data_IF_484330817245
#
_entry.id   IF_484330817245
#
_cell.length_a   1.000
_cell.length_b   1.000
_cell.length_c   1.000
_cell.angle_alpha   90.00
_cell.angle_beta   90.00
_cell.angle_gamma   90.00
#
_symmetry.space_group_name_H-M   'P 1'
#
loop_
_entity.id
_entity.type
_entity.pdbx_description
1 polymer ?
#
# COMPACT_ATOMS: atom_id res chain seq x y z
N UNK A 1 6.88 11.80 -17.83
CA UNK A 1 6.88 10.55 -18.78
C UNK A 1 5.29 10.31 -19.45
N UNK A 2 5.13 10.66 -20.66
CA UNK A 2 3.91 10.24 -21.43
C UNK A 2 4.02 8.93 -22.07
N UNK A 3 3.76 7.30 -21.15
CA UNK A 3 3.61 6.35 -21.55
C UNK A 3 2.46 6.40 -22.39
N UNK A 4 2.60 6.20 -23.49
CA UNK A 4 2.08 5.99 -24.68
C UNK A 4 1.34 4.65 -24.53
N UNK A 5 -0.41 4.70 -24.35
CA UNK A 5 -1.02 3.12 -24.22
C UNK A 5 -0.54 2.41 -24.99
N UNK A 6 0.17 2.44 -26.06
CA UNK A 6 0.47 1.73 -26.90
C UNK A 6 1.97 0.81 -26.34
N UNK A 7 3.00 1.10 -25.58
CA UNK A 7 4.18 1.30 -25.34
C UNK A 7 3.54 0.19 -24.06
N UNK A 8 2.63 0.86 -23.32
CA UNK A 8 2.02 -0.28 -21.95
C UNK A 8 1.37 -1.38 -22.40
N UNK A 9 0.84 -1.16 -23.91
CA UNK A 9 0.22 -2.72 -24.14
C UNK A 9 1.10 -3.44 -24.71
N UNK A 10 1.99 -3.05 -25.29
CA UNK A 10 3.61 -3.79 -25.62
C UNK A 10 3.71 -4.38 -24.54
N UNK A 11 4.17 -3.77 -23.53
CA UNK A 11 4.84 -3.85 -22.24
C UNK A 11 4.09 -5.25 -21.56
N UNK A 12 2.54 -5.39 -22.11
CA UNK A 12 1.66 -6.47 -21.20
C UNK A 12 1.68 -7.27 -21.87
N UNK A 13 1.45 -7.06 -23.45
CA UNK A 13 1.75 -8.26 -24.12
C UNK A 13 3.16 -8.99 -23.93
N UNK A 14 4.70 -8.25 -23.79
CA UNK A 14 5.53 -8.69 -23.16
C UNK A 14 5.80 -9.48 -22.31
N UNK A 15 5.19 -9.39 -20.97
CA UNK A 15 4.90 -9.65 -19.83
C UNK A 15 3.78 -11.14 -19.67
N UNK A 16 2.93 -10.77 -20.93
CA UNK A 16 1.95 -11.86 -21.04
C UNK A 16 3.21 -13.20 -21.67
N UNK A 17 3.75 -12.78 -22.51
CA UNK A 17 4.58 -13.81 -23.35
C UNK A 17 5.60 -14.10 -22.61
N UNK A 18 6.42 -13.37 -21.55
CA UNK A 18 7.60 -13.77 -20.91
C UNK A 18 6.98 -14.52 -19.41
N UNK A 19 5.73 -14.01 -19.22
CA UNK A 19 4.96 -14.96 -18.30
C UNK A 19 4.88 -16.48 -18.97
N UNK A 20 4.23 -16.50 -19.76
CA UNK A 20 4.23 -18.05 -20.62
C UNK A 20 5.69 -18.37 -20.99
N UNK A 21 6.91 -18.13 -21.05
CA UNK A 21 7.99 -18.79 -21.37
C UNK A 21 8.38 -18.97 -19.61
N UNK A 22 8.06 -18.06 -18.28
CA UNK A 22 8.48 -18.83 -17.15
C UNK A 22 7.66 -19.83 -16.54
N UNK A 23 7.02 -20.58 -17.48
CA UNK A 23 6.51 -22.11 -17.31
C UNK A 23 7.18 -22.98 -15.87
N UNK A 24 8.28 -22.28 -14.93
CA UNK A 24 9.19 -23.33 -13.90
C UNK A 24 8.11 -22.51 -12.90
N UNK A 25 7.27 -21.55 -12.85
CA UNK A 25 6.24 -22.05 -11.65
C UNK A 25 5.41 -23.10 -11.27
N UNK A 26 5.54 -23.59 -10.84
CA UNK A 26 5.20 -25.01 -10.81
C UNK A 26 3.11 -24.65 -9.88
N UNK A 27 2.44 -23.86 -11.15
CA UNK A 27 1.13 -23.83 -10.70
C UNK A 27 0.34 -24.99 -10.09
N UNK A 28 0.96 -26.11 -10.18
CA UNK A 28 0.48 -27.38 -9.17
C UNK A 28 -0.03 -27.35 -7.99
N UNK A 29 1.27 -26.17 -7.28
CA UNK A 29 0.95 -26.11 -6.01
C UNK A 29 -0.45 -25.62 -5.60
N UNK A 30 -1.05 -24.28 -6.25
CA UNK A 30 -1.94 -23.44 -6.25
C UNK A 30 -3.20 -24.33 -6.54
N UNK A 31 -3.25 -25.65 -7.52
CA UNK A 31 -4.46 -26.27 -8.07
C UNK A 31 -4.68 -27.37 -7.31
N UNK A 32 -3.70 -27.73 -6.54
CA UNK A 32 -3.69 -28.47 -5.27
C UNK A 32 -3.64 -30.18 -6.23
N UNK A 33 -3.50 -30.11 -7.34
CA UNK A 33 -3.33 -30.84 -8.44
C UNK A 33 -2.15 -31.73 -8.41
N UNK A 34 -1.44 -32.74 -7.36
CA UNK A 34 -0.86 -33.98 -7.65
C UNK A 34 -0.89 -34.21 -8.87
N UNK A 35 0.12 -34.05 -10.05
CA UNK A 35 0.03 -34.50 -11.10
C UNK A 35 0.50 -35.71 -10.84
N UNK A 36 -0.25 -37.16 -10.92
CA UNK A 36 -0.08 -38.24 -10.78
C UNK A 36 1.38 -38.58 -11.22
N UNK A 37 2.99 -38.35 -10.02
CA UNK A 37 4.25 -38.36 -10.57
C UNK A 37 4.91 -39.38 -11.42
N UNK A 38 3.63 -40.24 -11.89
CA UNK A 38 3.93 -42.02 -12.65
C UNK A 38 3.32 -41.89 -13.22
N UNK A 39 3.53 -41.13 -14.74
CA UNK A 39 2.96 -41.57 -16.03
C UNK A 39 3.23 -42.91 -16.07
N UNK A 40 2.08 -43.83 -15.59
CA UNK A 40 2.31 -45.11 -16.28
C UNK A 40 2.08 -45.00 -17.67
N UNK A 41 3.50 -45.16 -18.38
CA UNK A 41 3.40 -45.38 -19.80
C UNK A 41 2.74 -46.27 -20.07
N UNK A 42 1.31 -45.62 -21.04
CA UNK A 42 0.42 -46.76 -21.18
C UNK A 42 0.98 -47.28 -22.83
N UNK A 43 0.72 -48.42 -22.83
CA UNK A 43 1.16 -49.22 -23.88
C UNK A 43 0.06 -49.05 -25.26
N UNK A 44 0.38 -49.19 -26.48
CA UNK A 44 -0.07 -48.71 -27.83
C UNK A 44 -0.58 -50.28 -27.78
N UNK A 45 -1.50 -50.73 -28.74
CA UNK A 45 -2.08 -51.95 -28.81
C UNK A 45 -1.24 -52.49 -29.61
N UNK A 46 -0.41 -52.00 -30.49
CA UNK A 46 0.74 -53.27 -31.07
C UNK A 46 1.59 -53.71 -29.77
N UNK A 47 2.07 -52.47 -29.03
CA UNK A 47 3.29 -52.99 -28.28
C UNK A 47 2.52 -54.27 -27.14
N UNK A 48 1.37 -54.05 -26.45
CA UNK A 48 0.81 -55.08 -26.50
C UNK A 48 0.68 -56.13 -27.36
N UNK A 49 0.22 -56.45 -27.98
CA UNK A 49 0.09 -57.47 -29.09
C UNK A 49 1.92 -58.30 -28.95
N UNK A 50 2.52 -57.32 -29.13
CA UNK A 50 3.93 -58.31 -29.25
C UNK A 50 4.12 -58.70 -27.81
N UNK A 51 3.71 -58.24 -27.17
CA UNK A 51 4.26 -58.80 -25.81
C UNK A 51 3.51 -60.48 -25.10
N UNK A 52 4.61 -61.05 -24.89
CA UNK A 52 4.10 -62.39 -24.32
C UNK A 52 2.97 -62.59 -23.51
N UNK A 53 2.32 -63.79 -23.43
CA UNK A 53 1.13 -63.45 -22.72
C UNK A 53 1.32 -63.52 -21.07
N UNK A 54 1.97 -64.13 -20.78
CA UNK A 54 2.99 -64.14 -19.29
C UNK A 54 3.01 -62.74 -18.57
N UNK A 55 3.87 -61.92 -19.36
CA UNK A 55 4.22 -60.36 -19.40
C UNK A 55 2.67 -59.43 -19.22
N UNK A 56 1.88 -59.97 -19.93
CA UNK A 56 0.09 -59.35 -20.39
C UNK A 56 -0.31 -59.80 -18.37
N UNK A 57 -0.90 -60.96 -18.57
CA UNK A 57 -1.24 -61.60 -17.18
C UNK A 57 -0.40 -60.86 -16.09
N UNK A 58 0.63 -60.36 -15.52
CA UNK A 58 1.56 -60.17 -14.73
C UNK A 58 1.36 -58.47 -14.51
N UNK A 59 1.18 -58.09 -15.93
CA UNK A 59 0.84 -56.43 -15.81
C UNK A 59 -0.53 -56.01 -15.22
N UNK A 60 -1.77 -57.53 -15.88
CA UNK A 60 -2.64 -56.69 -15.75
C UNK A 60 -2.89 -56.65 -14.08
N UNK A 61 -2.56 -58.02 -13.22
CA UNK A 61 -2.73 -58.07 -11.90
C UNK A 61 -2.08 -57.41 -11.47
N UNK A 62 -0.65 -56.83 -11.85
CA UNK A 62 0.09 -55.68 -10.37
C UNK A 62 -0.54 -54.36 -11.63
N UNK A 63 -0.78 -53.61 -12.05
CA UNK A 63 -0.99 -52.41 -12.67
C UNK A 63 -3.10 -51.93 -12.17
N UNK A 64 -3.76 -53.00 -13.22
CA UNK A 64 -4.95 -53.46 -12.94
C UNK A 64 -5.97 -54.09 -12.26
N UNK A 65 -5.45 -54.89 -11.41
CA UNK A 65 -5.88 -55.67 -9.86
C UNK A 65 -6.13 -56.39 -10.23
N UNK A 66 -6.31 -57.16 -11.62
CA UNK A 66 -7.04 -58.55 -11.95
C UNK A 66 -6.52 -59.81 -10.74
N UNK A 67 -7.44 -60.25 -10.18
CA UNK A 67 -7.42 -61.38 -9.38
C UNK A 67 -6.70 -62.14 -10.65
N UNK A 68 -6.11 -63.14 -9.51
CA UNK A 68 -5.47 -64.43 -10.13
C UNK A 68 -6.55 -65.19 -10.88
N UNK A 69 -7.85 -65.34 -9.98
CA UNK A 69 -8.90 -66.48 -10.51
C UNK A 69 -9.58 -66.22 -11.96
N UNK A 70 -9.41 -64.40 -12.44
CA UNK A 70 -9.75 -64.24 -13.33
C UNK A 70 -9.00 -64.12 -14.64
N UNK A 71 -7.87 -64.09 -13.63
CA UNK A 71 -6.26 -64.20 -15.29
C UNK A 71 -6.48 -65.80 -15.63
N UNK A 72 -6.45 -66.78 -14.92
CA UNK A 72 -6.86 -68.23 -15.33
C UNK A 72 -7.77 -68.58 -15.55
N UNK A 73 -8.87 -67.74 -16.11
CA UNK A 73 -9.94 -67.68 -16.19
C UNK A 73 -9.79 -67.60 -18.35
N UNK A 74 -9.36 -66.50 -18.24
CA UNK A 74 -8.42 -66.41 -19.60
C UNK A 74 -7.59 -66.67 -19.95
N UNK A 75 -7.61 -68.29 -21.20
CA UNK A 75 -6.83 -68.90 -21.53
C UNK A 75 -5.79 -68.57 -23.05
N UNK A 76 -7.04 -67.54 -23.77
CA UNK A 76 -6.59 -67.33 -25.05
C UNK A 76 -5.40 -66.04 -25.29
N UNK A 77 -4.67 -65.68 -25.65
CA UNK A 77 -3.99 -64.97 -25.55
C UNK A 77 -4.28 -63.55 -26.11
N UNK A 78 -5.68 -64.06 -27.01
CA UNK A 78 -6.54 -62.70 -28.01
C UNK A 78 -7.47 -61.96 -26.93
N UNK A 79 -7.59 -62.80 -25.78
CA UNK A 79 -8.24 -62.06 -24.98
C UNK A 79 -8.10 -61.44 -23.67
N UNK A 80 -6.45 -61.39 -23.60
CA UNK A 80 -5.65 -61.03 -22.44
C UNK A 80 -5.22 -59.83 -23.51
N UNK A 81 -5.00 -59.70 -24.81
CA UNK A 81 -4.50 -58.78 -25.41
C UNK A 81 -5.27 -57.71 -25.70
N UNK A 82 -7.26 -57.65 -25.55
CA UNK A 82 -7.97 -56.92 -26.39
C UNK A 82 -8.49 -56.63 -23.85
N UNK A 83 -8.10 -57.45 -22.84
CA UNK A 83 -8.67 -56.97 -21.89
C UNK A 83 -7.75 -55.66 -21.39
N UNK A 84 -6.16 -56.41 -21.55
CA UNK A 84 -5.43 -55.25 -21.18
C UNK A 84 -5.47 -53.95 -22.07
N UNK A 85 -5.82 -54.24 -23.62
CA UNK A 85 -6.05 -52.81 -24.42
C UNK A 85 -7.28 -52.44 -24.06
N UNK A 86 -8.34 -52.77 -23.14
CA UNK A 86 -9.35 -51.96 -22.86
C UNK A 86 -9.33 -51.20 -21.56
N UNK A 87 -8.21 -51.82 -20.38
CA UNK A 87 -7.92 -50.93 -19.25
C UNK A 87 -6.91 -49.88 -19.71
N UNK A 88 -5.92 -50.38 -20.40
CA UNK A 88 -4.82 -48.98 -20.47
C UNK A 88 -5.46 -48.05 -21.74
N UNK A 89 -6.66 -48.41 -22.61
CA UNK A 89 -7.46 -47.20 -23.31
C UNK A 89 -7.99 -46.50 -22.55
N UNK A 90 -8.94 -46.98 -21.37
CA UNK A 90 -9.63 -46.42 -19.76
C UNK A 90 -8.78 -45.72 -19.12
N UNK A 91 -7.39 -46.03 -18.95
CA UNK A 91 -6.98 -45.05 -18.12
C UNK A 91 -6.13 -44.20 -19.09
N UNK A 92 -5.99 -44.42 -20.21
CA UNK A 92 -5.63 -42.85 -20.98
C UNK A 92 -6.69 -42.13 -21.23
N UNK A 93 -7.77 -42.74 -20.95
CA UNK A 93 -9.12 -41.83 -21.69
C UNK A 93 -9.29 -40.69 -20.16
N UNK A 94 -9.03 -41.94 -18.87
CA UNK A 94 -9.27 -41.11 -17.54
C UNK A 94 -8.15 -39.35 -18.08
N UNK A 95 -7.11 -39.77 -17.68
CA UNK A 95 -6.19 -39.16 -17.92
C UNK A 95 -6.36 -37.49 -18.82
N UNK A 96 -6.46 -37.93 -19.95
CA UNK A 96 -7.37 -37.16 -21.15
C UNK A 96 -8.02 -35.85 -20.43
N UNK A 97 -8.83 -36.81 -19.55
CA UNK A 97 -10.22 -36.35 -18.65
C UNK A 97 -9.60 -35.47 -17.43
N UNK A 98 -9.31 -35.66 -17.10
CA UNK A 98 -8.25 -34.94 -16.24
C UNK A 98 -7.36 -33.75 -16.73
N UNK A 99 -6.56 -34.00 -17.88
CA UNK A 99 -5.53 -33.03 -18.07
C UNK A 99 -6.18 -31.75 -19.23
N UNK A 100 -7.67 -32.12 -19.63
CA UNK A 100 -9.00 -31.08 -20.20
C UNK A 100 -9.55 -30.78 -18.85
N UNK A 101 -9.40 -31.40 -17.59
CA UNK A 101 -9.92 -30.47 -16.27
C UNK A 101 -9.21 -29.38 -16.07
N UNK A 102 -7.93 -29.97 -15.87
CA UNK A 102 -6.70 -28.72 -15.62
C UNK A 102 -6.42 -28.17 -16.32
N UNK A 103 -6.99 -27.82 -17.35
CA UNK A 103 -6.10 -26.80 -18.85
C UNK A 103 -7.26 -26.09 -18.16
N UNK A 104 -8.54 -26.50 -18.25
CA UNK A 104 -9.80 -25.84 -18.66
C UNK A 104 -9.88 -24.96 -17.11
N UNK A 105 -9.66 -25.45 -16.05
CA UNK A 105 -9.50 -24.81 -14.50
C UNK A 105 -8.22 -24.00 -14.90
N UNK A 106 -7.08 -23.86 -15.37
CA UNK A 106 -6.14 -22.88 -15.83
C UNK A 106 -6.63 -21.94 -16.35
N UNK A 107 -7.39 -22.35 -17.53
CA UNK A 107 -8.17 -21.39 -18.30
C UNK A 107 -8.73 -20.41 -17.88
N UNK A 108 -9.79 -20.77 -16.75
CA UNK A 108 -10.64 -19.85 -16.48
C UNK A 108 -10.30 -19.34 -15.46
N UNK A 109 -9.01 -19.60 -14.73
CA UNK A 109 -8.31 -18.50 -13.60
C UNK A 109 -7.72 -17.61 -14.65
N UNK A 110 -6.86 -18.00 -15.52
CA UNK A 110 -6.55 -17.13 -16.43
C UNK A 110 -7.69 -15.84 -17.00
N UNK A 111 -8.09 -16.50 -17.39
CA UNK A 111 -9.32 -15.03 -18.11
C UNK A 111 -10.05 -14.04 -17.09
N UNK A 112 -10.27 -14.69 -15.58
CA UNK A 112 -10.49 -13.89 -14.34
C UNK A 112 -9.59 -12.96 -14.02
N UNK A 113 -8.40 -13.61 -13.95
CA UNK A 113 -7.25 -12.67 -13.72
C UNK A 113 -7.18 -11.51 -15.06
N UNK A 114 -7.39 -11.24 -16.34
CA UNK A 114 -7.16 -10.25 -17.29
C UNK A 114 -8.35 -9.67 -17.05
N UNK A 115 -9.33 -10.09 -16.98
CA UNK A 115 -10.82 -9.73 -16.72
C UNK A 115 -10.40 -8.65 -15.65
N UNK A 116 -10.01 -9.17 -14.42
CA UNK A 116 -9.79 -8.38 -13.43
C UNK A 116 -8.51 -7.02 -13.72
N UNK A 117 -7.49 -7.45 -14.21
CA UNK A 117 -6.50 -6.35 -14.73
C UNK A 117 -7.19 -5.57 -15.78
N UNK A 118 -7.79 -5.38 -16.80
CA UNK A 118 -9.08 -4.99 -17.36
C UNK A 118 -9.77 -3.69 -17.24
N UNK A 119 -10.11 -4.74 -15.84
CA UNK A 119 -11.38 -3.82 -15.01
C UNK A 119 -10.57 -2.71 -14.09
N UNK A 120 -9.76 -3.14 -13.42
CA UNK A 120 -8.82 -2.28 -12.14
C UNK A 120 -7.84 -1.65 -13.31
N UNK A 121 -8.05 -1.69 -14.76
CA UNK A 121 -6.39 -0.96 -14.91
C UNK A 121 -6.86 0.59 -14.77
N UNK A 122 -8.26 1.05 -15.10
CA UNK A 122 -8.21 2.82 -14.63
C UNK A 122 -7.89 3.02 -13.13
N UNK A 123 -8.29 2.12 -12.41
CA UNK A 123 -8.53 2.24 -10.43
C UNK A 123 -6.29 2.24 -10.88
N UNK A 124 -5.91 1.53 -11.66
CA UNK A 124 -4.29 1.86 -10.81
C UNK A 124 -3.82 2.81 -11.38
N UNK A 125 -4.19 3.33 -12.78
CA UNK A 125 -3.88 4.55 -13.36
C UNK A 125 -4.08 5.35 -12.58
N UNK A 126 -5.02 5.98 -12.07
CA UNK A 126 -5.65 6.79 -11.62
C UNK A 126 -4.83 6.88 -9.47
N UNK A 127 -4.49 5.36 -9.01
CA UNK A 127 -3.63 5.04 -8.03
C UNK A 127 -2.17 5.24 -8.42
N UNK A 128 -1.39 5.27 -9.49
CA UNK A 128 -0.53 5.65 -9.85
C UNK A 128 -0.12 6.89 -10.46
N UNK A 129 -1.35 7.31 -10.85
CA UNK A 129 -1.27 9.71 -10.97
C UNK A 129 -1.38 9.84 -9.80
N UNK A 130 -2.11 9.51 -8.81
CA UNK A 130 -1.77 9.92 -7.73
C UNK A 130 -0.50 9.94 -6.21
N UNK A 131 -0.22 8.36 -6.91
CA UNK A 131 1.38 8.59 -6.37
C UNK A 131 2.28 9.02 -6.88
N UNK A 132 2.36 9.01 -7.75
CA UNK A 132 3.13 9.84 -8.88
C UNK A 132 3.37 11.13 -8.34
N UNK A 133 2.14 12.01 -8.20
CA UNK A 133 2.05 13.63 -7.79
C UNK A 133 2.49 13.65 -6.61
N UNK A 134 1.79 12.77 -5.39
CA UNK A 134 2.53 12.88 -4.36
C UNK A 134 3.66 12.29 -4.06
N UNK A 135 4.24 11.75 -4.87
CA UNK A 135 6.26 11.09 -4.61
C UNK A 135 6.86 12.41 -5.36
N UNK A 136 6.50 13.37 -6.16
CA UNK A 136 7.07 14.43 -7.05
C UNK A 136 6.74 15.34 -5.60
N UNK A 137 6.00 15.87 -5.05
CA UNK A 137 5.34 16.78 -3.91
C UNK A 137 6.35 16.78 -2.67
N UNK A 138 6.48 15.31 -2.02
CA UNK A 138 6.99 14.15 -1.06
C UNK A 138 8.63 14.72 -1.34
N UNK A 139 9.50 14.30 -2.82
CA UNK A 139 10.67 14.36 -2.92
C UNK A 139 10.98 16.33 -2.92
N UNK A 140 10.17 16.64 -3.82
CA UNK A 140 10.52 18.43 -3.51
C UNK A 140 10.33 18.93 -2.15
N UNK A 141 9.52 18.70 -1.33
CA UNK A 141 9.58 18.66 0.30
C UNK A 141 10.61 18.42 0.70
N UNK A 142 11.08 16.91 0.89
CA UNK A 142 12.53 16.44 1.19
C UNK A 142 13.40 17.44 1.12
N UNK A 143 13.70 17.78 -0.53
CA UNK A 143 14.85 18.56 -1.05
C UNK A 143 14.84 19.89 -0.41
N UNK A 144 13.45 20.42 0.09
CA UNK A 144 13.60 21.56 0.51
C UNK A 144 13.63 21.48 1.96
N UNK A 145 13.76 20.93 2.84
CA UNK A 145 13.90 20.32 4.04
C UNK A 145 15.33 20.11 4.16
N UNK A 146 16.14 19.52 3.47
CA UNK A 146 17.93 19.10 3.18
C UNK A 146 18.37 20.62 2.64
N UNK A 147 17.73 21.22 1.32
CA UNK A 147 18.15 22.29 1.42
C UNK A 147 18.39 23.40 2.47
N UNK A 148 17.21 23.32 3.39
CA UNK A 148 17.16 24.58 4.66
C UNK A 148 18.62 24.37 5.35
N UNK A 149 18.53 22.87 5.61
CA UNK A 149 19.64 21.98 6.38
C UNK A 149 20.99 22.67 5.91
N UNK A 150 21.03 22.52 5.25
CA UNK A 150 22.31 22.66 4.52
C UNK A 150 22.70 24.42 4.38
N UNK A 151 21.89 25.13 4.24
CA UNK A 151 22.12 26.53 4.24
C UNK A 151 22.61 27.20 5.76
N UNK A 152 21.62 26.58 6.53
CA UNK A 152 21.85 26.60 7.91
C UNK A 152 22.89 26.03 8.28
N UNK A 153 24.04 25.36 7.93
CA UNK A 153 25.19 24.47 8.09
C UNK A 153 24.92 23.65 9.42
N UNK A 154 23.68 22.95 9.53
CA UNK A 154 23.11 22.17 10.78
C UNK A 154 23.44 20.80 10.49
N UNK A 155 24.43 20.19 11.09
CA UNK A 155 24.70 18.68 10.67
C UNK A 155 23.47 17.58 11.10
N UNK A 156 23.46 18.26 12.51
CA UNK A 156 22.44 18.05 13.36
C UNK A 156 21.05 17.46 12.86
N UNK A 157 20.67 18.54 11.73
CA UNK A 157 19.16 18.58 11.09
C UNK A 157 19.63 17.90 9.93
N UNK A 158 20.35 17.78 9.07
CA UNK A 158 21.10 16.80 8.21
C UNK A 158 20.58 15.32 8.22
N UNK A 159 21.28 14.95 9.57
CA UNK A 159 21.14 13.69 10.54
C UNK A 159 19.75 13.24 10.41
N UNK A 160 19.08 14.24 11.37
CA UNK A 160 17.74 14.32 11.20
C UNK A 160 16.76 13.55 10.05
N UNK A 161 17.00 14.81 9.53
CA UNK A 161 16.69 14.17 7.56
C UNK A 161 16.30 12.96 7.27
N UNK A 162 18.02 12.32 7.02
CA UNK A 162 18.24 10.66 6.35
C UNK A 162 17.93 10.24 7.24
N UNK A 163 17.59 10.06 9.09
CA UNK A 163 16.83 8.86 9.15
C UNK A 163 15.42 9.04 9.20
N UNK A 164 14.58 10.00 9.20
CA UNK A 164 13.33 10.26 8.70
C UNK A 164 13.06 9.65 7.34
N UNK A 165 14.20 10.04 6.53
CA UNK A 165 13.96 9.46 4.83
C UNK A 165 14.50 7.68 4.72
N UNK A 166 14.84 7.01 6.19
CA UNK A 166 15.09 5.34 6.33
C UNK A 166 14.06 5.39 7.00
N UNK A 167 13.72 6.19 7.96
CA UNK A 167 12.07 5.36 8.37
C UNK A 167 10.85 5.44 7.74
N UNK A 168 10.79 6.45 6.36
CA UNK A 168 9.17 6.61 5.25
C UNK A 168 10.12 5.60 4.17
N UNK A 169 11.35 5.16 3.88
CA UNK A 169 11.76 3.84 2.94
C UNK A 169 11.22 2.56 3.82
N UNK A 170 11.28 2.36 4.90
CA UNK A 170 10.94 0.82 6.13
C UNK A 170 9.61 1.22 6.09
N UNK A 171 8.80 2.34 6.40
CA UNK A 171 7.36 1.92 6.35
C UNK A 171 7.21 1.82 4.88
N UNK A 172 7.56 2.58 3.86
CA UNK A 172 7.25 2.24 2.18
C UNK A 172 7.02 0.61 2.03
N UNK A 173 8.44 -0.11 2.81
CA UNK A 173 8.76 -1.62 2.21
C UNK A 173 8.25 -1.96 3.43
N UNK A 174 7.57 -2.10 4.20
CA UNK A 174 6.53 -2.62 5.24
C UNK A 174 5.19 -2.49 4.73
N UNK A 175 4.73 -1.59 3.85
CA UNK A 175 3.46 -1.15 3.52
C UNK A 175 3.21 -2.42 2.21
N UNK A 176 4.54 -2.48 1.42
CA UNK A 176 4.33 -3.10 0.36
C UNK A 176 4.82 -4.79 0.80
N UNK A 177 5.28 -5.47 1.86
CA UNK A 177 5.11 -6.20 2.37
C UNK A 177 3.74 -7.02 3.01
N UNK A 178 3.14 -5.84 3.66
CA UNK A 178 1.92 -6.33 4.02
C UNK A 178 1.12 -6.15 2.60
N UNK A 179 0.96 -5.76 1.87
CA UNK A 179 0.36 -5.73 0.29
C UNK A 179 0.59 -7.15 -0.29
N UNK A 180 1.65 -7.60 -0.31
CA UNK A 180 2.99 -8.78 -1.27
C UNK A 180 2.30 -10.54 -0.04
N UNK A 181 2.57 -10.24 0.77
CA UNK A 181 1.81 -11.22 1.99
C UNK A 181 0.27 -12.00 1.67
N UNK A 182 -0.47 -10.92 1.07
CA UNK A 182 -2.00 -11.13 0.79
C UNK A 182 -2.19 -11.83 -0.58
N UNK A 183 -0.89 -11.59 -1.19
CA UNK A 183 -0.81 -11.99 -2.82
C UNK A 183 0.18 -13.35 -2.75
N UNK A 184 1.04 -13.82 -1.88
CA UNK A 184 2.03 -14.34 -1.78
C UNK A 184 1.70 -15.16 -0.43
N UNK A 185 1.90 -16.82 -0.48
CA UNK A 185 1.95 -17.42 0.29
C UNK A 185 3.45 -17.73 1.04
N UNK A 186 4.02 -17.11 0.91
CA UNK A 186 5.72 -17.08 0.94
C UNK A 186 6.33 -16.64 2.62
N UNK A 187 6.24 -17.87 3.72
CA UNK A 187 6.35 -17.77 4.68
C UNK A 187 7.96 -16.64 5.19
N UNK A 188 8.60 -16.60 3.97
CA UNK A 188 9.57 -16.14 4.08
C UNK A 188 10.31 -14.42 3.83
N UNK A 189 9.32 -14.04 3.24
CA UNK A 189 9.51 -12.35 2.58
C UNK A 189 9.05 -11.87 4.10
N UNK A 190 8.64 -11.86 4.44
CA UNK A 190 7.76 -10.60 5.89
C UNK A 190 8.99 -10.93 7.04
N UNK A 191 9.41 -9.82 7.56
CA UNK A 191 10.06 -9.43 8.28
C UNK A 191 9.06 -9.13 9.30
N UNK A 192 7.46 -9.38 9.13
CA UNK A 192 6.56 -8.90 10.24
C UNK A 192 6.36 -10.11 11.07
N UNK A 193 6.77 -9.91 12.34
CA UNK A 193 5.88 -10.60 13.13
C UNK A 193 4.55 -11.13 13.14
N UNK A 194 4.37 -12.36 13.04
CA UNK A 194 2.66 -12.95 13.23
C UNK A 194 2.52 -13.27 14.66
N UNK A 195 1.72 -12.20 15.22
CA UNK A 195 1.46 -12.23 16.63
C UNK A 195 -0.05 -12.71 16.29
N UNK A 196 -0.65 -13.48 15.97
CA UNK A 196 -2.05 -13.59 16.20
C UNK A 196 -2.89 -13.38 17.26
N UNK A 197 -3.95 -12.60 17.51
CA UNK A 197 -4.71 -12.78 18.56
C UNK A 197 -5.49 -13.44 18.27
N UNK A 198 -5.89 -14.53 19.01
CA UNK A 198 -7.58 -15.42 18.57
C UNK A 198 -8.48 -14.64 19.45
N UNK A 199 -9.92 -14.10 19.11
CA UNK A 199 -10.60 -13.23 20.08
C UNK A 199 -11.13 -14.11 21.27
N UNK A 200 -11.28 -15.13 20.62
CA UNK A 200 -12.07 -17.07 21.31
C UNK A 200 -11.08 -17.13 22.33
N UNK A 201 -9.71 -16.77 22.78
CA UNK A 201 -8.48 -16.75 23.60
C UNK A 201 -9.05 -15.71 24.55
N UNK A 202 -9.19 -14.71 24.51
CA UNK A 202 -9.23 -13.88 24.99
C UNK A 202 -10.83 -13.63 25.83
N UNK A 203 -11.67 -14.16 25.26
CA UNK A 203 -13.17 -14.21 25.35
C UNK A 203 -13.40 -15.47 26.81
N UNK A 204 -12.79 -16.41 26.37
CA UNK A 204 -12.76 -17.31 27.20
C UNK A 204 -14.01 -19.03 27.69
N UNK A 205 -13.99 -20.13 28.01
CA UNK A 205 -14.62 -20.88 27.45
C UNK A 205 -15.19 -21.50 26.74
N UNK A 206 -16.46 -21.96 26.53
CA UNK A 206 -16.79 -22.22 25.44
C UNK A 206 -16.85 -21.78 23.84
N UNK A 207 -16.79 -20.57 23.74
CA UNK A 207 -16.26 -19.95 22.52
C UNK A 207 -14.98 -20.02 21.87
N UNK A 208 -14.57 -20.40 22.78
CA UNK A 208 -12.79 -20.81 22.22
C UNK A 208 -13.18 -22.06 21.59
N UNK A 209 -14.02 -23.05 21.74
CA UNK A 209 -14.38 -24.24 20.63
C UNK A 209 -14.94 -23.92 19.43
N UNK A 210 -15.52 -22.45 19.39
CA UNK A 210 -16.56 -22.24 18.34
C UNK A 210 -15.63 -21.94 17.00
N UNK A 211 -16.27 -22.66 15.61
CA UNK A 211 -15.80 -22.12 14.34
C UNK A 211 -14.95 -20.64 14.61
N UNK A 212 -15.58 -19.49 15.24
CA UNK A 212 -14.83 -18.14 16.05
C UNK A 212 -13.22 -17.83 15.62
N UNK A 213 -12.64 -19.39 16.76
CA UNK A 213 -11.88 -19.41 17.44
C UNK A 213 -10.62 -19.82 16.11
N UNK A 214 -11.20 -19.87 15.00
CA UNK A 214 -10.02 -20.28 13.92
C UNK A 214 -9.86 -18.81 13.04
N UNK A 215 -10.35 -17.76 13.37
CA UNK A 215 -10.17 -16.13 12.65
C UNK A 215 -8.82 -15.75 13.93
N UNK A 216 -7.75 -15.00 13.23
CA UNK A 216 -6.91 -14.83 14.07
C UNK A 216 -6.73 -13.60 13.52
N UNK A 217 -6.79 -12.44 14.17
CA UNK A 217 -6.29 -11.15 13.70
C UNK A 217 -5.21 -10.78 14.15
N UNK A 218 -3.91 -10.48 13.05
CA UNK A 218 -2.69 -9.99 13.31
C UNK A 218 -2.38 -9.06 13.43
N UNK A 219 -1.97 -8.64 15.02
CA UNK A 219 -2.25 -7.38 15.28
C UNK A 219 -0.33 -6.93 15.00
N UNK A 220 0.80 -8.34 15.00
CA UNK A 220 1.80 -8.04 15.05
C UNK A 220 2.51 -6.22 13.63
N UNK A 221 1.56 -6.31 12.82
CA UNK A 221 1.83 -4.88 11.77
C UNK A 221 1.18 -3.84 12.31
N UNK A 222 0.21 -4.09 13.26
CA UNK A 222 -0.43 -2.68 13.86
C UNK A 222 0.32 -2.34 14.72
N UNK A 223 1.21 -3.22 15.53
CA UNK A 223 2.38 -3.13 16.73
C UNK A 223 3.64 -2.04 16.06
N UNK A 224 3.93 -3.03 15.21
CA UNK A 224 4.90 -2.05 14.38
C UNK A 224 4.76 -0.87 13.63
N UNK A 225 3.75 -1.13 13.21
CA UNK A 225 2.91 0.34 12.32
C UNK A 225 3.37 1.43 13.40
N UNK A 226 2.34 1.48 14.61
CA UNK A 226 2.26 2.46 16.07
C UNK A 226 3.69 2.64 16.19
N UNK A 227 4.97 1.93 16.74
CA UNK A 227 6.20 1.68 17.09
C UNK A 227 6.83 2.79 16.13
N UNK A 228 7.07 2.63 14.71
CA UNK A 228 7.24 3.23 13.85
C UNK A 228 6.55 5.04 13.62
N UNK A 229 5.95 4.95 13.77
CA UNK A 229 4.63 6.04 13.87
C UNK A 229 5.27 6.83 14.64
N UNK A 230 5.30 6.13 16.57
CA UNK A 230 5.83 6.79 17.68
C UNK A 230 7.71 7.25 17.36
N UNK A 231 8.17 6.33 17.23
CA UNK A 231 9.41 6.58 16.68
C UNK A 231 9.55 7.99 15.53
N UNK A 232 9.10 8.35 14.42
CA UNK A 232 8.91 9.34 13.58
C UNK A 232 8.65 10.47 14.05
N UNK A 233 7.44 10.55 14.92
CA UNK A 233 6.92 11.40 15.88
C UNK A 233 8.42 12.47 17.05
N UNK A 234 8.84 10.97 17.35
CA UNK A 234 9.98 11.62 18.33
C UNK A 234 11.51 12.02 17.43
N UNK A 235 11.51 11.62 16.22
CA UNK A 235 12.52 12.45 15.65
C UNK A 235 12.62 14.07 14.90
N UNK A 236 11.07 13.71 14.17
CA UNK A 236 10.05 15.00 14.31
C UNK A 236 10.12 15.84 15.00
N UNK A 237 10.15 15.81 16.10
CA UNK A 237 9.83 17.20 17.35
C UNK A 237 11.36 17.31 17.81
N UNK A 238 12.20 16.20 17.40
CA UNK A 238 13.92 15.94 17.90
C UNK A 238 14.38 17.03 16.84
N UNK A 239 14.31 16.85 15.58
CA UNK A 239 15.07 17.32 14.02
C UNK A 239 14.83 18.80 14.03
N UNK A 240 12.86 19.27 14.40
CA UNK A 240 12.40 20.51 14.40
C UNK A 240 13.17 21.58 15.39
N UNK A 241 13.45 21.17 16.77
CA UNK A 241 13.97 21.52 17.91
C UNK A 241 14.94 22.11 17.35
N UNK A 242 15.93 21.38 16.65
CA UNK A 242 17.46 21.90 15.75
C UNK A 242 17.39 22.39 15.16
N UNK A 243 16.83 22.26 13.80
CA UNK A 243 16.30 23.10 13.32
C UNK A 243 16.20 24.86 13.55
N UNK A 244 15.23 24.78 14.58
CA UNK A 244 14.51 26.24 15.31
C UNK A 244 15.73 26.99 15.75
N UNK A 245 16.94 25.83 16.99
CA UNK A 245 18.00 26.38 17.60
C UNK A 245 18.88 27.05 16.07
N UNK A 246 19.38 26.09 15.23
CA UNK A 246 20.17 26.73 13.92
C UNK A 246 19.39 27.90 13.51
N UNK A 247 17.98 27.89 13.29
CA UNK A 247 17.79 29.31 13.03
C UNK A 247 17.91 30.56 13.54
N UNK A 248 17.44 30.46 14.93
CA UNK A 248 17.86 31.46 16.32
C UNK A 248 19.44 31.87 16.12
N UNK A 249 20.16 30.83 15.79
CA UNK A 249 21.56 31.38 15.97
C UNK A 249 21.89 31.84 14.56
N UNK A 250 21.60 31.69 13.51
CA UNK A 250 21.47 32.54 12.51
C UNK A 250 21.31 33.93 12.26
N UNK A 251 19.68 33.96 13.08
CA UNK A 251 19.19 35.44 13.34
C UNK A 251 20.14 36.68 14.29
N UNK A 252 20.73 35.49 15.07
CA UNK A 252 21.20 35.94 16.33
C UNK A 252 22.36 36.78 15.26
N UNK A 253 23.62 35.99 14.60
CA UNK A 253 24.82 36.68 14.06
C UNK A 253 24.03 37.17 13.58
N UNK A 254 23.33 37.60 11.87
CA UNK A 254 22.83 38.27 11.45
C UNK A 254 22.28 39.86 12.09
N UNK A 255 22.11 39.49 13.65
CA UNK A 255 21.49 40.74 14.30
C UNK A 255 23.75 41.30 14.57
N UNK A 256 24.41 40.23 14.85
CA UNK A 256 25.67 41.27 15.29
C UNK A 256 26.34 41.38 14.41
N UNK A 257 26.08 41.09 12.87
CA UNK A 257 26.80 41.62 11.85
C UNK A 257 25.63 42.66 11.41
N UNK A 258 25.01 43.39 11.67
CA UNK A 258 23.92 44.77 11.44
C UNK A 258 24.73 45.71 11.97
N UNK A 259 25.09 46.51 10.46
CA UNK A 259 25.67 47.83 11.38
C UNK A 259 24.60 48.68 11.66
N UNK A 260 25.74 49.48 12.87
CA UNK A 260 25.17 50.51 13.80
C UNK A 260 24.04 51.26 13.60
N UNK A 261 23.84 52.10 11.94
CA UNK A 261 22.72 52.27 11.50
C UNK A 261 21.55 51.83 11.69
N UNK A 262 21.42 50.46 11.00
CA UNK A 262 20.94 49.44 10.88
C UNK A 262 19.99 49.36 12.10
N UNK A 263 20.61 48.93 13.24
CA UNK A 263 20.56 48.81 14.33
C UNK A 263 19.76 49.99 14.92
N UNK A 264 20.24 51.58 14.84
CA UNK A 264 19.52 52.62 15.05
C UNK A 264 17.90 52.58 14.41
N UNK A 265 18.04 52.50 12.92
CA UNK A 265 16.76 52.35 12.23
C UNK A 265 15.93 51.38 12.79
N UNK A 266 16.75 50.17 13.61
CA UNK A 266 15.50 49.16 13.77
C UNK A 266 14.67 49.71 14.90
N UNK A 267 15.58 50.23 15.95
CA UNK A 267 15.18 50.12 17.23
C UNK A 267 14.40 51.55 16.75
N UNK A 268 14.45 52.60 15.98
CA UNK A 268 13.44 54.02 15.67
C UNK A 268 11.77 53.05 15.02
N UNK A 269 12.44 52.09 14.34
CA UNK A 269 10.82 51.48 13.51
C UNK A 269 10.11 50.86 14.83
N UNK A 270 10.84 49.97 15.72
CA UNK A 270 9.84 49.58 16.84
C UNK A 270 9.56 50.72 17.99
N UNK A 271 10.43 51.59 17.54
CA UNK A 271 9.82 52.74 19.16
C UNK A 271 7.96 53.38 18.46
N UNK A 272 8.35 53.93 16.82
CA UNK A 272 7.24 54.12 15.89
C UNK A 272 6.44 53.23 16.02
N UNK A 273 6.63 51.95 15.83
CA UNK A 273 5.10 51.03 15.76
C UNK A 273 4.46 50.76 17.57
N UNK A 274 5.68 51.03 18.51
CA UNK A 274 4.86 50.85 19.69
C UNK A 274 4.02 52.55 20.35
N UNK A 275 4.64 53.56 19.44
CA UNK A 275 4.17 55.11 19.48
C UNK A 275 3.05 54.57 19.05
N UNK A 276 2.57 54.04 17.70
CA UNK A 276 1.15 53.83 16.95
C UNK A 276 0.17 52.85 17.44
N UNK A 277 1.27 51.86 18.39
CA UNK A 277 0.04 50.69 19.17
C UNK A 277 -0.53 51.97 19.99
N UNK A 278 -0.07 52.73 21.33
CA UNK A 278 -0.51 53.12 22.37
C UNK A 278 -1.14 54.34 21.32
N UNK A 279 -0.86 55.08 20.66
CA UNK A 279 -2.28 56.17 20.02
C UNK A 279 -3.14 55.42 19.52
N UNK A 280 -2.96 54.26 18.96
CA UNK A 280 -4.31 53.00 18.39
C UNK A 280 -5.04 52.87 19.96
N UNK A 281 -4.15 52.57 21.09
CA UNK A 281 -5.21 51.96 22.35
C UNK A 281 -5.69 52.94 22.65
N UNK A 282 -5.09 54.54 22.64
CA UNK A 282 -5.95 55.45 23.49
C UNK A 282 -6.66 56.31 22.61
N UNK A 283 -6.93 55.69 21.61
CA UNK A 283 -7.97 56.18 20.61
C UNK A 283 -9.02 55.31 20.38
N UNK A 284 -8.93 53.53 21.03
CA UNK A 284 -9.33 52.99 21.18
C UNK A 284 -10.71 52.84 22.87
N UNK A 285 -11.38 54.46 22.54
CA UNK A 285 -12.15 54.46 23.38
C UNK A 285 -13.33 53.70 23.82
N UNK A 286 -13.14 53.29 24.87
CA UNK A 286 -13.98 51.93 24.85
C UNK A 286 -15.44 52.47 25.17
N UNK A 287 -16.19 51.61 24.15
CA UNK A 287 -17.46 52.20 23.47
C UNK A 287 -18.00 51.16 24.48
N UNK A 288 -18.80 51.28 25.62
CA UNK A 288 -19.13 51.59 26.98
C UNK A 288 -20.61 51.14 26.63
N UNK A 289 -21.15 50.91 25.35
CA UNK A 289 -22.83 50.49 24.92
C UNK A 289 -22.87 49.18 23.83
N UNK A 290 -21.81 49.06 24.01
CA UNK A 290 -22.79 46.92 23.90
C UNK A 290 -23.21 46.03 24.93
N UNK A 291 -24.55 46.13 24.83
CA UNK A 291 -24.66 45.46 25.98
C UNK A 291 -24.29 44.14 26.48
N UNK A 292 -24.14 44.26 28.06
CA UNK A 292 -23.40 42.73 28.55
C UNK A 292 -23.44 41.85 27.48
N UNK A 293 -22.74 41.00 27.10
CA UNK A 293 -23.25 38.80 26.46
C UNK A 293 -24.12 38.35 27.01
N UNK A 294 -24.55 38.82 28.57
CA UNK A 294 -25.69 38.13 28.73
C UNK A 294 -27.40 38.70 28.12
N UNK A 295 -26.67 39.52 27.79
CA UNK A 295 -28.13 40.05 27.09
C UNK A 295 -28.40 39.74 25.54
N UNK A 296 -27.56 39.01 24.87
CA UNK A 296 -27.90 38.68 23.42
C UNK A 296 -28.54 37.38 23.45
N UNK A 297 -29.85 37.62 23.04
CA UNK A 297 -30.67 36.53 22.95
C UNK A 297 -29.96 35.40 22.32
N UNK A 298 -30.09 34.13 22.70
CA UNK A 298 -29.44 32.92 22.47
C UNK A 298 -30.09 31.93 21.57
N UNK A 299 -28.98 32.53 20.59
CA UNK A 299 -30.08 31.39 19.42
C UNK A 299 -29.69 30.13 19.08
N UNK A 300 -29.61 29.53 19.67
CA UNK A 300 -29.04 28.08 20.07
C UNK A 300 -29.91 27.05 20.21
N UNK A 301 -31.21 27.53 20.46
CA UNK A 301 -32.61 26.85 20.34
C UNK A 301 -33.48 26.57 19.37
N UNK A 302 -32.62 26.35 18.28
CA UNK A 302 -33.30 26.36 17.15
C UNK A 302 -32.60 25.08 16.09
N UNK A 303 -32.40 23.72 16.76
CA UNK A 303 -32.60 22.89 15.91
C UNK A 303 -31.82 21.54 17.04
N UNK A 304 -33.67 21.08 17.88
CA UNK A 304 -33.55 19.94 18.35
C UNK A 304 -34.91 19.55 17.73
N UNK A 305 -35.37 18.94 16.54
CA UNK A 305 -36.55 17.75 16.29
C UNK A 305 -35.46 17.02 15.48
N UNK A 306 -35.26 15.88 15.85
CA UNK A 306 -34.41 14.95 14.71
C UNK A 306 -33.97 13.31 15.66
N UNK A 307 -34.81 12.54 16.26
CA UNK A 307 -34.68 11.13 16.73
C UNK A 307 -33.98 10.68 15.84
N UNK A 308 -32.84 10.27 15.67
CA UNK A 308 -32.46 9.71 14.93
C UNK A 308 -30.90 8.53 15.79
N UNK A 309 -31.08 7.10 15.81
CA UNK A 309 -30.11 6.65 16.43
C UNK A 309 -28.78 7.19 16.07
N UNK A 310 -27.71 7.29 17.35
CA UNK A 310 -26.23 7.67 17.57
C UNK A 310 -25.77 6.55 17.32
N UNK A 311 -24.62 6.21 16.43
CA UNK A 311 -23.37 5.90 15.72
C UNK A 311 -22.39 6.19 16.74
N UNK A 312 -22.14 4.86 18.04
CA UNK A 312 -20.87 4.91 18.19
C UNK A 312 -19.60 5.88 18.20
N UNK A 313 -19.44 7.36 18.58
CA UNK A 313 -18.26 8.25 18.96
C UNK A 313 -17.29 7.42 19.39
N UNK A 314 -15.77 6.61 19.20
CA UNK A 314 -14.94 6.85 19.42
C UNK A 314 -14.25 7.96 20.54
N UNK A 315 -13.66 7.43 21.26
CA UNK A 315 -12.82 8.81 22.39
C UNK A 315 -11.90 9.44 21.40
N UNK A 316 -12.10 10.62 20.98
CA UNK A 316 -11.23 11.81 20.98
C UNK A 316 -10.55 12.23 21.74
N UNK A 317 -8.92 11.89 21.66
CA UNK A 317 -7.31 12.43 22.64
C UNK A 317 -7.72 13.54 22.72
N UNK A 318 -8.34 14.53 23.78
CA UNK A 318 -7.78 15.76 23.65
C UNK A 318 -6.28 16.44 23.97
N UNK A 319 -5.68 16.84 23.02
CA UNK A 319 -4.76 17.72 22.85
C UNK A 319 -4.57 18.37 22.23
N UNK A 320 -5.50 19.54 22.55
CA UNK A 320 -5.23 21.25 22.14
C UNK A 320 -3.88 21.64 22.69
N UNK A 321 -3.00 21.78 21.69
CA UNK A 321 -2.30 22.90 21.01
C UNK A 321 -3.07 24.04 20.80
N UNK A 322 -2.87 24.91 21.83
CA UNK A 322 -3.38 26.14 21.45
C UNK A 322 -2.10 26.62 20.24
N UNK A 323 -2.99 26.34 19.15
CA UNK A 323 -2.84 27.49 17.75
C UNK A 323 -3.79 28.54 17.62
N UNK A 324 -3.00 29.99 18.43
CA UNK A 324 -3.41 30.95 18.00
C UNK A 324 -3.92 30.98 16.98
N UNK A 325 -4.92 30.70 15.92
CA UNK A 325 -5.48 31.76 14.91
C UNK A 325 -5.15 33.31 14.71
N UNK A 326 -3.74 33.35 14.32
CA UNK A 326 -3.05 34.82 13.81
C UNK A 326 -3.79 34.79 12.54
N UNK A 327 -5.05 35.91 11.81
CA UNK A 327 -5.64 35.91 11.23
C UNK A 327 -4.61 37.16 10.89
N UNK A 328 -3.94 36.70 9.77
CA UNK A 328 -3.46 37.54 8.91
C UNK A 328 -4.13 38.53 8.02
N UNK A 329 -3.87 39.63 8.20
CA UNK A 329 -5.32 40.41 7.76
C UNK A 329 -4.27 40.11 6.11
N UNK A 330 -5.54 40.00 5.25
CA UNK A 330 -5.31 39.85 4.08
C UNK A 330 -5.13 41.01 3.47
N UNK A 331 -3.62 40.75 2.34
CA UNK A 331 -2.72 41.45 1.55
C UNK A 331 -4.14 42.27 1.46
N UNK A 332 -3.98 44.41 1.41
CA UNK A 332 -4.53 44.76 0.30
C UNK A 332 -4.32 44.74 -1.44
N UNK A 333 -5.71 44.96 -1.63
CA UNK A 333 -6.15 44.08 -2.92
C UNK A 333 -4.94 44.64 -4.36
N UNK A 334 -4.94 45.62 -4.21
CA UNK A 334 -3.53 45.97 -5.28
C UNK A 334 -2.49 44.60 -4.92
N UNK A 335 -1.72 44.86 -3.96
CA UNK A 335 -0.59 43.73 -3.15
C UNK A 335 -0.45 42.17 -3.85
N UNK A 336 -2.01 41.80 -3.98
CA UNK A 336 -2.66 40.53 -4.49
C UNK A 336 -2.77 40.52 -6.31
N UNK A 337 -3.54 41.78 -6.88
CA UNK A 337 -2.90 41.90 -8.45
C UNK A 337 -1.85 42.09 -8.89
N UNK A 338 -1.09 42.89 -8.40
CA UNK A 338 0.66 42.55 -8.91
C UNK A 338 1.29 41.42 -8.63
N UNK A 339 0.93 40.58 -7.70
CA UNK A 339 1.69 39.11 -7.38
C UNK A 339 0.94 38.42 -8.56
N UNK A 340 -0.01 38.94 -8.63
CA UNK A 340 -0.96 37.63 -10.27
C UNK A 340 -0.38 37.91 -11.23
N UNK A 341 -0.26 39.15 -11.51
CA UNK A 341 0.19 39.76 -13.02
C UNK A 341 1.94 39.54 -12.76
N UNK A 342 2.46 38.89 -11.61
CA UNK A 342 3.69 38.69 -11.84
C UNK A 342 4.16 36.95 -12.14
N UNK A 343 2.78 36.18 -11.67
CA UNK A 343 2.84 34.94 -12.08
C UNK A 343 2.47 34.76 -13.37
N UNK A 344 1.39 35.20 -14.27
CA UNK A 344 0.79 35.17 -15.22
C UNK A 344 2.66 36.11 -15.92
N UNK A 345 3.25 36.69 -16.32
CA UNK A 345 4.35 37.06 -16.96
C UNK A 345 5.28 35.73 -16.71
N UNK A 346 5.85 34.87 -15.97
CA UNK A 346 6.29 33.61 -15.79
C UNK A 346 5.88 32.81 -16.14
N UNK A 347 4.36 32.17 -16.53
CA UNK A 347 3.63 31.20 -17.38
C UNK A 347 4.77 31.30 -18.58
N UNK A 348 3.89 33.01 -19.57
CA UNK A 348 3.93 33.03 -20.70
C UNK A 348 5.33 32.60 -21.20
N UNK A 349 6.41 32.44 -20.68
CA UNK A 349 7.93 31.94 -20.88
C UNK A 349 8.01 30.63 -21.27
N UNK A 350 7.69 29.76 -20.73
CA UNK A 350 7.62 28.19 -20.78
C UNK A 350 6.98 27.63 -21.66
N UNK A 351 6.33 28.54 -22.72
CA UNK A 351 5.37 28.17 -24.11
C UNK A 351 6.59 27.91 -25.21
N UNK A 352 7.91 28.58 -25.24
CA UNK A 352 8.69 28.72 -26.50
C UNK A 352 9.22 27.45 -26.57
N UNK A 353 9.73 26.32 -26.24
CA UNK A 353 10.51 25.19 -25.80
C UNK A 353 9.19 23.98 -26.04
N UNK A 354 8.56 23.94 -27.05
CA UNK A 354 8.34 22.32 -27.43
C UNK A 354 8.08 22.49 -28.93
#
# INVERSE_FOLDING_TARGET
MNLSIKNVIRLLLALVLTCQISYAWEWSDFVGSHMPSTVVATLSLEQVSDMRARDIKRRLARNHGYSAEELARILDKKELIHALAFEEEKIRLKYEDEVKRVLLKRGIITAIILVLVIICWPLLQHAYEVASVNFVVYTDRKRHEVHRCWELKSYAGMVGCMIMFVLDLMQAWLTASILLSWVMRSKYFFPTPSLPLRPGQLMGGEIARSPMANYGLNVGPMVVSWGMRFVYGRIESWTGRELSRAHQTQRRAARENESEQERAARKARKQARREERERQATMHVPNSKLPPDWMQPNNTDLDKQGDGPVPFSTAHNDQTIGSEDKMYPLPNSKEHEEFLEQLDCHISEFDELD
#
